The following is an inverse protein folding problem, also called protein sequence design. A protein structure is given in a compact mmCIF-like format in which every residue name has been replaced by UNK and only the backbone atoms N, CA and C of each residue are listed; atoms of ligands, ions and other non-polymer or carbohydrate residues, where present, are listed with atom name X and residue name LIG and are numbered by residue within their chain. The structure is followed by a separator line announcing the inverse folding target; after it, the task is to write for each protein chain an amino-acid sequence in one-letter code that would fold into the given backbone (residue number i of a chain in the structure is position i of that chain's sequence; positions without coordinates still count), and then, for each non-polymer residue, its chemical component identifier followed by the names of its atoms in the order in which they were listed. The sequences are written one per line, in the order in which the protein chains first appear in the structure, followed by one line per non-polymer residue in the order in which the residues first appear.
data_IF_610845200799
#
_entry.id   IF_610845200799
#
_cell.length_a   1.000
_cell.length_b   1.000
_cell.length_c   1.000
_cell.angle_alpha   90.00
_cell.angle_beta   90.00
_cell.angle_gamma   90.00
#
_symmetry.space_group_name_H-M   'P 1'
#
loop_
_entity.id
_entity.type
_entity.pdbx_description
1 polymer ?
#
# COMPACT_ATOMS: atom_id res chain seq x y z
N UNK A 1 22.26 12.49 -17.13
CA UNK A 1 20.93 11.71 -17.07
C UNK A 1 21.52 10.52 -16.33
N UNK A 2 20.77 10.26 -15.11
CA UNK A 2 21.08 9.52 -14.00
C UNK A 2 20.96 8.00 -14.35
N UNK A 3 21.52 7.06 -14.69
CA UNK A 3 21.54 6.07 -15.47
C UNK A 3 21.14 4.85 -14.25
N UNK A 4 19.63 4.67 -14.52
CA UNK A 4 18.69 3.50 -13.66
C UNK A 4 19.61 2.48 -13.88
N UNK A 5 20.65 1.75 -12.50
CA UNK A 5 21.10 0.38 -13.17
C UNK A 5 20.20 -0.62 -12.74
N UNK A 6 19.96 -1.53 -13.76
CA UNK A 6 19.48 -2.39 -14.46
C UNK A 6 18.95 -3.43 -13.46
N UNK A 7 19.59 -3.40 -12.45
CA UNK A 7 18.89 -4.16 -11.40
C UNK A 7 18.08 -3.62 -10.47
N UNK A 8 17.96 -1.99 -10.37
CA UNK A 8 17.16 -1.45 -9.74
C UNK A 8 15.38 -1.64 -10.78
N UNK A 9 15.83 -1.90 -11.94
CA UNK A 9 14.33 -1.39 -13.16
C UNK A 9 13.76 -3.38 -12.86
N UNK A 10 14.75 -4.27 -12.34
CA UNK A 10 14.38 -5.52 -12.15
C UNK A 10 13.59 -5.65 -10.91
N UNK A 11 13.98 -5.21 -9.81
CA UNK A 11 13.40 -5.25 -8.51
C UNK A 11 11.86 -4.46 -8.40
N UNK A 12 11.56 -3.17 -9.44
CA UNK A 12 10.85 -2.30 -9.64
C UNK A 12 9.55 -3.26 -10.81
N UNK A 13 10.67 -4.17 -11.50
CA UNK A 13 9.06 -5.13 -12.01
C UNK A 13 8.53 -6.12 -11.42
N UNK A 14 9.39 -6.80 -10.42
CA UNK A 14 9.21 -7.79 -9.23
C UNK A 14 8.37 -7.21 -8.24
N UNK A 15 8.32 -5.91 -8.00
CA UNK A 15 7.37 -5.53 -6.82
C UNK A 15 6.27 -5.18 -7.31
N UNK A 16 5.83 -4.78 -8.97
CA UNK A 16 5.07 -4.17 -9.14
C UNK A 16 3.86 -5.87 -9.62
N UNK A 17 4.39 -6.62 -10.10
CA UNK A 17 3.93 -8.07 -10.03
C UNK A 17 3.72 -8.42 -8.95
N UNK A 18 4.50 -8.32 -7.82
CA UNK A 18 3.87 -8.42 -6.24
C UNK A 18 2.58 -7.59 -6.11
N UNK A 19 2.60 -6.14 -6.08
CA UNK A 19 1.99 -5.98 -5.94
C UNK A 19 0.69 -6.38 -6.75
N UNK A 20 0.45 -7.09 -7.83
CA UNK A 20 -0.81 -7.23 -8.81
C UNK A 20 -1.55 -8.21 -7.94
N UNK A 21 -0.99 -9.41 -7.77
CA UNK A 21 -0.65 -10.53 -7.50
C UNK A 21 -1.52 -9.75 -5.93
N UNK A 22 -0.93 -9.35 -5.06
CA UNK A 22 -1.37 -9.05 -4.04
C UNK A 22 -2.36 -8.55 -3.91
N UNK A 23 -3.07 -7.72 -4.55
CA UNK A 23 -4.46 -6.90 -4.79
C UNK A 23 -5.60 -8.20 -5.53
N UNK A 24 -5.24 -8.86 -6.55
CA UNK A 24 -5.80 -9.78 -7.16
C UNK A 24 -6.51 -11.04 -5.76
N UNK A 25 -5.71 -11.60 -4.95
CA UNK A 25 -5.76 -12.52 -4.13
C UNK A 25 -6.88 -11.72 -2.84
N UNK A 26 -6.52 -10.40 -3.45
CA UNK A 26 -7.68 -9.61 -1.58
C UNK A 26 -8.88 -9.28 -2.44
N UNK A 27 -9.02 -9.19 -3.84
CA UNK A 27 -10.29 -9.09 -4.43
C UNK A 27 -10.42 -10.11 -4.42
N UNK A 28 -10.54 -11.48 -4.69
CA UNK A 28 -10.75 -12.73 -5.31
C UNK A 28 -11.56 -13.26 -3.74
N UNK A 29 -10.78 -13.11 -2.77
CA UNK A 29 -10.71 -13.35 -1.33
C UNK A 29 -12.09 -12.35 -0.72
N UNK A 30 -12.46 -11.30 -1.19
CA UNK A 30 -12.74 -10.48 -0.57
C UNK A 30 -12.43 -9.76 0.86
N UNK A 31 -10.98 -9.69 0.86
CA UNK A 31 -10.67 -9.45 1.87
C UNK A 31 -10.91 -7.88 2.16
N UNK A 32 -10.89 -7.68 3.67
CA UNK A 32 -11.20 -6.34 4.27
C UNK A 32 -9.67 -5.28 4.15
N UNK A 33 -8.99 -5.92 3.34
CA UNK A 33 -7.42 -6.12 3.40
C UNK A 33 -7.16 -5.74 1.80
N UNK A 34 -5.61 -4.34 1.23
CA UNK A 34 -5.31 -4.58 -0.25
C UNK A 34 -4.22 -5.24 -0.86
N UNK A 35 -3.10 -5.66 0.34
CA UNK A 35 -2.40 -6.08 -0.15
C UNK A 35 -1.65 -5.34 -0.95
N UNK A 36 -1.47 -4.44 -2.22
CA UNK A 36 -1.14 -3.98 -3.35
C UNK A 36 -0.12 -3.07 -3.13
N UNK A 37 0.67 -3.01 -2.15
CA UNK A 37 1.57 -2.02 -1.54
C UNK A 37 2.65 -3.10 -0.60
N UNK A 38 2.84 -4.17 -0.89
CA UNK A 38 3.93 -4.65 -0.53
C UNK A 38 5.67 -4.24 -1.31
N UNK A 39 5.09 -4.45 -2.54
CA UNK A 39 6.03 -3.91 -3.55
C UNK A 39 6.72 -2.91 -3.48
N UNK A 40 5.58 -1.71 -3.38
CA UNK A 40 5.74 -0.78 -3.58
C UNK A 40 6.57 -0.02 -2.18
N UNK A 41 6.06 -0.42 -1.00
CA UNK A 41 6.99 -0.15 -0.06
C UNK A 41 8.24 -0.84 0.17
N UNK A 42 8.28 -2.15 -0.10
CA UNK A 42 9.74 -2.60 -0.51
C UNK A 42 10.86 -1.85 -1.36
N UNK A 43 10.30 -1.21 -2.40
CA UNK A 43 11.10 -0.33 -3.58
C UNK A 43 11.22 0.92 -2.89
N UNK A 44 10.57 1.44 -1.84
CA UNK A 44 10.32 2.69 -0.64
C UNK A 44 11.37 2.53 0.18
N UNK A 45 11.64 1.28 0.56
CA UNK A 45 12.53 1.11 1.56
C UNK A 45 14.17 0.75 1.28
N UNK A 46 14.13 0.35 0.15
CA UNK A 46 15.84 -0.40 -0.56
C UNK A 46 15.99 0.76 -1.21
N UNK A 47 15.39 1.78 -2.04
CA UNK A 47 15.49 2.52 -3.19
C UNK A 47 15.24 3.96 -3.26
N UNK A 48 14.52 3.77 -1.75
CA UNK A 48 14.55 5.42 -1.88
C UNK A 48 12.78 5.58 -2.16
N UNK A 49 12.28 7.18 -1.52
CA UNK A 49 10.21 7.13 -1.73
C UNK A 49 10.41 7.57 -3.02
N UNK A 50 11.02 8.09 -3.73
CA UNK A 50 10.66 8.31 -5.09
C UNK A 50 10.45 7.43 -6.38
N UNK A 51 11.57 6.17 -6.40
CA UNK A 51 11.16 4.86 -6.76
C UNK A 51 9.88 4.11 -6.21
N UNK A 52 9.75 4.08 -5.22
CA UNK A 52 8.86 3.95 -4.51
C UNK A 52 7.20 4.24 -5.09
N UNK A 53 6.96 5.74 -4.81
CA UNK A 53 6.10 6.34 -5.45
C UNK A 53 6.13 6.59 -7.08
N UNK A 54 6.77 5.73 -7.91
CA UNK A 54 7.03 5.67 -9.03
C UNK A 54 6.60 4.12 -9.37
N UNK A 55 6.67 3.18 -8.23
CA UNK A 55 6.09 1.44 -8.17
C UNK A 55 4.35 1.79 -8.09
N UNK A 56 4.39 2.64 -7.39
CA UNK A 56 3.23 2.76 -6.75
C UNK A 56 1.91 3.42 -8.04
N UNK A 57 2.68 4.10 -8.49
CA UNK A 57 1.71 4.63 -10.06
C UNK A 57 1.73 3.84 -11.22
N UNK A 58 3.01 3.46 -11.53
CA UNK A 58 2.67 1.90 -12.02
C UNK A 58 2.01 1.05 -12.06
N UNK A 59 1.86 0.11 -10.68
CA UNK A 59 1.33 -0.84 -10.29
C UNK A 59 -0.33 0.09 -10.21
N UNK A 60 -0.84 0.31 -9.65
CA UNK A 60 -2.00 1.14 -9.87
C UNK A 60 -2.79 1.27 -11.83
N UNK A 61 -2.30 1.98 -12.52
CA UNK A 61 -1.93 1.93 -13.99
C UNK A 61 -2.36 0.45 -14.14
N UNK A 62 -1.42 -0.79 -13.83
CA UNK A 62 -1.41 -2.25 -14.57
C UNK A 62 -2.76 -2.56 -14.14
N UNK A 63 -3.41 -2.57 -12.48
CA UNK A 63 -4.62 -3.06 -11.38
C UNK A 63 -5.57 -2.09 -12.80
N UNK A 64 -5.13 -1.05 -12.71
CA UNK A 64 -6.98 -0.29 -13.19
C UNK A 64 -7.29 -0.67 -15.03
N UNK A 65 -5.93 -1.20 -15.66
CA UNK A 65 -5.81 -1.59 -17.23
C UNK A 65 -6.78 -3.14 -17.22
N UNK A 66 -6.41 -3.64 -16.06
CA UNK A 66 -6.40 -5.01 -15.97
C UNK A 66 -8.23 -5.54 -15.24
N UNK A 67 -8.16 -5.00 -14.13
CA UNK A 67 -8.69 -6.07 -13.04
C UNK A 67 -9.79 -5.01 -12.02
N UNK A 68 -9.03 -4.26 -11.97
CA UNK A 68 -9.66 -3.43 -10.75
C UNK A 68 -10.05 -1.43 -11.55
N UNK A 69 -11.04 -1.26 -12.01
CA UNK A 69 -11.69 0.33 -12.81
C UNK A 69 -11.08 1.10 -11.34
N UNK A 70 -11.19 0.78 -10.04
CA UNK A 70 -11.20 1.87 -8.81
C UNK A 70 -9.93 2.27 -8.28
N UNK A 71 -8.66 1.40 -8.92
CA UNK A 71 -7.15 1.15 -8.76
C UNK A 71 -6.77 3.08 -9.03
N UNK A 72 -7.00 3.29 -9.95
CA UNK A 72 -6.10 4.39 -10.13
C UNK A 72 -6.44 5.60 -9.73
N UNK A 73 -7.67 5.53 -9.41
CA UNK A 73 -8.41 6.92 -8.09
C UNK A 73 -7.55 6.83 -7.34
N UNK A 74 -7.02 5.38 -6.62
CA UNK A 74 -6.88 5.44 -5.35
C UNK A 74 -5.06 5.93 -5.59
N UNK A 75 -4.28 5.92 -6.37
CA UNK A 75 -2.80 6.32 -6.71
C UNK A 75 -2.00 7.23 -6.01
N UNK A 76 -3.09 8.22 -5.90
CA UNK A 76 -2.31 9.77 -4.99
C UNK A 76 -2.43 9.19 -3.27
N UNK A 77 -2.69 8.34 -3.17
CA UNK A 77 -3.09 7.34 -1.97
C UNK A 77 -1.42 6.81 -1.58
N UNK A 78 -1.73 5.65 -2.68
CA UNK A 78 -0.77 4.65 -2.81
C UNK A 78 0.91 5.95 -2.85
N UNK A 79 0.71 6.96 -3.52
CA UNK A 79 2.40 7.88 -3.65
C UNK A 79 2.56 8.64 -2.06
N UNK A 80 1.55 8.90 -1.40
CA UNK A 80 1.72 9.43 -0.22
C UNK A 80 2.34 8.74 0.53
N UNK A 81 1.54 7.03 0.93
CA UNK A 81 2.18 6.27 1.42
C UNK A 81 3.69 5.60 1.16
N UNK A 82 4.12 5.74 -0.04
CA UNK A 82 5.09 4.95 -0.30
C UNK A 82 6.50 6.09 -0.21
N UNK A 83 5.99 7.39 -0.16
CA UNK A 83 6.27 8.47 0.08
C UNK A 83 7.00 8.91 1.86
N UNK A 84 5.73 8.66 2.44
CA UNK A 84 6.14 8.36 4.04
C UNK A 84 6.28 7.33 4.62
N UNK A 85 6.15 6.64 4.13
CA UNK A 85 7.76 4.91 4.02
C UNK A 85 8.36 5.20 4.10
N UNK A 86 9.08 5.79 2.79
CA UNK A 86 10.58 6.31 2.79
C UNK A 86 11.20 7.07 3.51
N UNK A 87 10.49 7.90 4.27
CA UNK A 87 10.76 8.65 5.72
C UNK A 87 10.93 8.11 6.85
N UNK A 88 9.91 7.35 7.20
CA UNK A 88 9.88 6.95 8.40
C UNK A 88 10.43 5.58 8.61
N UNK A 89 10.73 4.34 7.84
CA UNK A 89 10.78 2.99 7.71
C UNK A 89 12.38 2.69 7.67
N UNK A 90 12.83 2.68 8.36
CA UNK A 90 14.75 1.96 7.99
C UNK A 90 14.84 0.45 7.68
N UNK A 91 15.68 0.36 7.00
CA UNK A 91 15.87 -1.82 7.22
C UNK A 91 16.35 -2.27 8.72
N UNK A 92 16.81 -1.68 9.26
CA UNK A 92 17.04 -2.20 10.60
C UNK A 92 15.82 -2.14 11.68
N UNK A 93 14.60 -1.46 11.07
CA UNK A 93 13.24 -1.18 12.41
C UNK A 93 13.02 -2.70 12.56
N UNK A 94 12.79 -2.55 14.30
CA UNK A 94 12.28 -3.77 15.04
C UNK A 94 10.60 -4.06 14.69
N UNK A 95 10.02 -5.10 14.44
CA UNK A 95 8.88 -5.17 14.30
C UNK A 95 7.96 -4.65 15.30
N UNK A 96 8.30 -4.62 16.40
CA UNK A 96 7.55 -4.00 17.73
C UNK A 96 7.44 -2.21 17.04
N UNK A 97 8.08 -1.70 16.95
CA UNK A 97 8.59 -0.23 16.17
C UNK A 97 7.47 -0.14 14.29
N UNK A 98 6.56 -1.02 14.50
CA UNK A 98 6.13 -1.40 13.16
C UNK A 98 4.61 -0.88 13.63
N UNK A 99 3.93 -0.88 14.77
CA UNK A 99 2.41 -0.53 15.41
C UNK A 99 2.52 1.15 15.49
N UNK A 100 3.29 1.72 15.55
CA UNK A 100 3.73 3.09 15.52
C UNK A 100 4.16 4.04 14.14
N UNK A 101 4.65 3.22 13.21
CA UNK A 101 5.30 3.40 12.07
C UNK A 101 4.10 3.43 11.03
N UNK A 102 3.68 2.06 11.22
CA UNK A 102 2.09 1.45 10.46
C UNK A 102 1.10 3.39 10.95
N UNK A 103 0.64 2.91 12.01
CA UNK A 103 0.04 4.69 11.92
C UNK A 103 0.80 5.82 11.39
N UNK A 104 1.48 6.13 11.73
CA UNK A 104 2.83 7.31 10.68
C UNK A 104 1.94 7.06 9.43
N UNK A 105 2.06 6.22 8.67
CA UNK A 105 2.42 5.53 7.23
C UNK A 105 1.01 5.70 6.97
N UNK A 106 0.04 5.19 7.70
CA UNK A 106 -1.27 5.06 7.10
C UNK A 106 -2.49 6.04 6.99
N UNK A 107 -2.16 6.71 8.18
CA UNK A 107 -2.87 8.31 8.44
C UNK A 107 -3.19 9.59 7.43
N UNK A 108 -1.86 9.67 6.47
CA UNK A 108 -1.74 10.81 5.27
C UNK A 108 -2.97 10.18 4.37
N UNK A 109 -2.49 8.83 4.19
CA UNK A 109 -3.21 8.13 3.31
C UNK A 109 -4.92 8.15 3.00
N UNK A 110 -4.88 7.21 4.58
CA UNK A 110 -6.68 7.06 4.83
C UNK A 110 -7.38 8.19 4.70
N UNK A 111 -6.59 9.49 5.22
CA UNK A 111 -7.56 10.14 5.35
C UNK A 111 -7.90 10.74 3.94
N UNK A 112 -6.77 10.75 2.97
CA UNK A 112 -7.22 10.84 1.50
C UNK A 112 -7.96 9.64 0.90
N UNK A 113 -7.51 8.26 1.30
CA UNK A 113 -8.66 7.42 0.44
C UNK A 113 -10.42 7.15 0.91
N UNK A 114 -10.39 7.60 2.55
CA UNK A 114 -11.66 8.38 2.70
C UNK A 114 -12.25 9.27 2.73
N UNK A 115 -11.45 10.67 1.74
CA UNK A 115 -12.23 11.77 0.84
C UNK A 115 -12.78 11.12 -0.72
N UNK A 116 -11.95 10.15 -1.12
CA UNK A 116 -12.32 9.92 -2.33
C UNK A 116 -12.97 8.79 -2.41
N UNK A 117 -13.06 7.71 -1.15
CA UNK A 117 -13.99 6.94 -0.85
C UNK A 117 -15.45 7.89 -0.96
N UNK A 118 -15.70 8.89 -0.23
CA UNK A 118 -17.19 9.39 0.39
C UNK A 118 -17.42 10.22 -1.26
N UNK A 119 -16.44 10.85 -1.47
CA UNK A 119 -17.22 11.81 -3.18
C UNK A 119 -17.14 10.82 -4.26
N UNK A 120 -16.60 10.18 -4.57
CA UNK A 120 -16.35 9.80 -5.53
C UNK A 120 -17.04 8.51 -5.67
N UNK A 121 -17.16 7.38 -4.74
CA UNK A 121 -17.66 6.32 -4.73
C UNK A 121 -18.64 6.12 -4.24
N UNK A 122 -19.21 7.22 -3.06
CA UNK A 122 -20.29 7.18 -1.84
C UNK A 122 -20.33 5.85 -1.08
N UNK A 123 -19.05 5.38 -0.99
CA UNK A 123 -18.48 3.93 -0.11
C UNK A 123 -18.83 2.87 -0.74
N UNK A 124 -19.15 2.92 -1.98
CA UNK A 124 -19.21 1.53 -2.45
C UNK A 124 -18.09 1.11 -3.62
N UNK A 125 -16.99 0.54 -3.09
CA UNK A 125 -15.41 0.19 -3.93
C UNK A 125 -15.79 -1.12 -4.35
N UNK A 126 -14.38 -1.79 -5.25
CA UNK A 126 -14.09 -3.07 -4.94
C UNK A 126 -13.81 -3.53 -4.38
N UNK A 127 -13.08 -2.95 -3.07
CA UNK A 127 -12.82 -3.43 -1.45
C UNK A 127 -13.83 -4.22 -0.83
N UNK A 128 -13.29 -5.48 -0.13
CA UNK A 128 -13.83 -6.24 0.48
C UNK A 128 -14.55 -5.37 2.05
N UNK A 129 -13.44 -3.97 2.47
CA UNK A 129 -14.20 -2.68 3.44
C UNK A 129 -15.59 -2.46 2.75
N UNK A 130 -15.60 -2.63 1.91
CA UNK A 130 -17.48 -1.90 1.27
C UNK A 130 -18.02 -2.53 1.88
N UNK A 131 -18.18 -3.48 2.14
CA UNK A 131 -18.99 -4.48 2.92
C UNK A 131 -19.41 -4.10 4.47
N UNK A 132 -18.51 -4.33 5.24
CA UNK A 132 -18.03 -3.28 6.31
C UNK A 132 -18.47 -2.06 6.38
N UNK A 133 -18.54 -1.05 5.25
CA UNK A 133 -19.09 0.31 5.40
C UNK A 133 -20.59 0.03 5.18
N UNK A 134 -20.85 -0.57 4.81
CA UNK A 134 -22.58 -0.80 4.28
C UNK A 134 -23.27 -1.42 5.33
N UNK A 135 -22.71 -2.63 6.40
CA UNK A 135 -22.89 -2.93 7.78
C UNK A 135 -23.34 -2.05 8.53
N UNK A 136 -21.82 -1.35 8.50
CA UNK A 136 -22.19 0.15 9.74
C UNK A 136 -22.94 1.36 9.56
N UNK A 137 -23.38 1.64 8.15
CA UNK A 137 -24.16 2.33 7.75
C UNK A 137 -25.33 2.28 7.63
N UNK A 138 -25.59 0.48 7.49
CA UNK A 138 -27.01 0.02 7.60
C UNK A 138 -27.51 -0.57 9.36
N UNK A 139 -26.33 0.06 10.47
CA UNK A 139 -26.48 0.07 11.70
C UNK A 139 -27.47 1.48 11.95
N UNK A 140 -27.00 2.50 11.51
CA UNK A 140 -27.74 4.14 11.45
C UNK A 140 -26.44 4.89 11.63
N UNK A 141 -25.25 4.74 11.56
CA UNK A 141 -24.29 5.89 11.12
C UNK A 141 -24.53 6.18 10.10
N UNK A 142 -23.83 7.72 9.99
CA UNK A 142 -23.75 8.59 8.75
C UNK A 142 -22.73 7.31 7.89
N UNK A 143 -22.91 7.85 6.32
CA UNK A 143 -22.24 7.04 5.16
C UNK A 143 -20.86 7.58 5.29
N UNK A 144 -20.28 8.87 6.03
CA UNK A 144 -19.07 9.55 5.90
C UNK A 144 -18.77 9.09 7.09
N UNK A 145 -19.63 8.65 8.14
CA UNK A 145 -18.55 8.38 9.37
C UNK A 145 -18.27 6.78 9.61
N UNK A 146 -18.94 6.18 8.79
CA UNK A 146 -19.08 4.81 8.38
C UNK A 146 -17.86 4.57 7.42
N UNK A 147 -17.52 5.43 6.74
CA UNK A 147 -16.44 4.99 5.81
C UNK A 147 -14.72 5.53 6.55
N UNK A 148 -15.18 6.61 6.96
CA UNK A 148 -13.77 7.01 8.06
C UNK A 148 -13.53 6.09 8.60
N UNK A 149 -14.36 5.45 9.25
CA UNK A 149 -13.90 4.37 10.44
C UNK A 149 -13.80 3.22 9.91
N UNK A 150 -14.34 2.39 8.84
CA UNK A 150 -13.83 1.51 8.43
C UNK A 150 -12.68 1.56 7.69
N UNK A 151 -11.86 2.47 6.93
CA UNK A 151 -10.46 3.26 6.40
C UNK A 151 -10.00 2.82 7.31
N UNK A 152 -9.93 3.76 8.24
CA UNK A 152 -9.29 3.92 9.28
C UNK A 152 -8.37 2.52 9.60
N UNK A 153 -9.57 1.84 9.98
CA UNK A 153 -9.01 0.47 10.68
C UNK A 153 -8.16 -0.68 9.75
N UNK A 154 -8.99 -0.51 8.15
CA UNK A 154 -8.41 -1.42 7.33
C UNK A 154 -6.89 -1.14 6.81
N UNK A 155 -6.78 0.11 6.54
CA UNK A 155 -5.69 1.08 6.11
C UNK A 155 -4.49 0.69 6.77
N UNK A 156 -4.94 0.79 8.09
CA UNK A 156 -3.87 0.63 9.28
C UNK A 156 -3.57 -0.98 9.56
N UNK A 157 -4.40 -2.06 9.49
CA UNK A 157 -4.09 -3.40 9.12
C UNK A 157 -3.44 -4.02 8.11
N UNK A 158 -3.57 -3.10 7.39
CA UNK A 158 -3.12 -3.70 5.85
C UNK A 158 -1.89 -2.69 5.71
N UNK A 159 -1.50 -1.99 6.54
CA UNK A 159 -0.05 -1.07 6.59
C UNK A 159 0.66 -1.87 7.62
N UNK A 160 0.22 -2.56 8.71
CA UNK A 160 1.07 -2.89 9.56
C UNK A 160 1.01 -4.62 8.82
N UNK A 161 0.37 -5.42 8.44
CA UNK A 161 0.72 -6.83 7.44
C UNK A 161 1.69 -6.06 6.47
N UNK A 162 1.46 -5.62 5.43
CA UNK A 162 2.72 -5.16 4.73
C UNK A 162 4.02 -4.96 5.20
N UNK A 163 3.89 -3.60 5.82
CA UNK A 163 5.57 -3.23 6.89
C UNK A 163 6.11 -4.75 7.47
N UNK A 164 5.09 -5.03 7.43
CA UNK A 164 5.95 -6.60 8.80
C UNK A 164 6.16 -7.48 7.35
N UNK A 165 5.61 -7.66 6.32
CA UNK A 165 6.04 -8.36 5.03
C UNK A 165 7.38 -7.83 4.64
N UNK A 166 7.32 -6.72 4.34
CA UNK A 166 8.21 -5.73 3.91
C UNK A 166 10.11 -5.88 4.91
N UNK A 167 9.43 -6.02 5.82
CA UNK A 167 10.71 -5.88 7.06
C UNK A 167 11.21 -8.11 6.84
N UNK A 168 10.48 -8.19 6.68
CA UNK A 168 10.92 -9.91 6.67
C UNK A 168 11.62 -10.12 5.23
N UNK A 169 11.55 -9.70 4.10
CA UNK A 169 11.86 -9.51 2.48
C UNK A 169 12.39 -9.08 2.35
N UNK A 170 13.24 -7.67 3.05
CA UNK A 170 14.49 -6.75 3.49
C UNK A 170 15.30 -7.76 4.10
N UNK A 171 15.28 -8.44 5.46
CA UNK A 171 16.06 -9.42 6.09
C UNK A 171 16.85 -10.13 5.38
N UNK A 172 15.76 -11.16 4.65
CA UNK A 172 15.97 -12.13 3.66
C UNK A 172 17.07 -11.92 2.50
N UNK A 173 16.58 -10.61 1.25
CA UNK A 173 17.37 -9.77 0.68
C UNK A 173 18.67 -9.69 1.05
N UNK A 174 19.33 -8.96 2.71
CA UNK A 174 20.42 -8.80 3.21
C UNK A 174 21.00 -9.94 3.25
N UNK A 175 20.36 -10.97 3.40
CA UNK A 175 21.05 -12.36 3.76
C UNK A 175 21.75 -13.06 2.37
N UNK A 176 20.84 -12.90 1.52
CA UNK A 176 21.04 -13.45 0.38
C UNK A 176 21.46 -12.45 -0.70
N UNK A 177 21.69 -11.14 -0.86
CA UNK A 177 22.15 -9.81 -1.58
C UNK A 177 22.89 -9.52 -1.01
N UNK A 178 24.04 -8.88 -0.25
CA UNK A 178 24.15 -8.01 0.60
C UNK A 178 24.77 -6.76 -0.02
N UNK A 179 25.40 -7.23 -1.53
CA UNK A 179 25.82 -5.97 -1.76
C UNK A 179 24.69 -4.95 -2.39
N UNK A 180 23.39 -5.27 -2.20
CA UNK A 180 22.29 -4.09 -2.49
C UNK A 180 22.07 -3.19 -1.56
N UNK A 181 22.79 -3.32 -0.21
CA UNK A 181 22.44 -2.35 0.61
C UNK A 181 23.66 -1.82 0.60
N UNK A 182 24.59 -1.84 -0.38
CA UNK A 182 25.86 -1.00 -0.27
C UNK A 182 25.55 0.32 -1.58
N UNK A 183 24.45 0.04 -1.64
CA UNK A 183 24.32 1.03 -3.15
C UNK A 183 23.85 2.28 -2.14
#
# INVERSE_FOLDING_TARGET
MTKIKTQVLTFIAAAIALNYLGANIALFLKLPLYLDMIGTLLIALLFGPWLGAVTAIVSALLSWMTTDIFALFYAPVAIITALTAGVFMRQNSKAKDLIWKALCISFPGTLVASIITVILFKGITSSGSSLLVQILHGLGLDLTVSVIVIQAGTDYLDRLVSLLLVLMISKALRKQLPHLFQI
#
